data_IF_183041549856
#
_entry.id   IF_183041549856
#
_cell.length_a   1.000
_cell.length_b   1.000
_cell.length_c   1.000
_cell.angle_alpha   90.00
_cell.angle_beta   90.00
_cell.angle_gamma   90.00
#
_symmetry.space_group_name_H-M   'P 1'
#
loop_
_entity.id
_entity.type
_entity.pdbx_description
1 polymer ?
#
# COMPACT_ATOMS: atom_id res chain seq x y z
N UNK A 1 3.95 15.72 -78.97
CA UNK A 1 4.86 16.35 -77.84
C UNK A 1 4.67 14.98 -76.78
N UNK A 2 5.56 14.06 -77.26
CA UNK A 2 7.26 14.09 -76.63
C UNK A 2 7.09 14.24 -74.93
N UNK A 3 7.47 13.22 -74.10
CA UNK A 3 8.37 12.21 -73.63
C UNK A 3 7.63 11.86 -71.76
N UNK A 4 7.73 10.77 -72.09
CA UNK A 4 8.52 9.80 -70.79
C UNK A 4 9.03 10.36 -69.82
N UNK A 5 8.99 9.88 -68.73
CA UNK A 5 10.20 9.24 -67.25
C UNK A 5 8.88 8.48 -66.73
N UNK A 6 9.38 7.20 -66.30
CA UNK A 6 9.35 6.09 -65.22
C UNK A 6 10.32 6.59 -64.21
N UNK A 7 9.27 5.97 -62.92
CA UNK A 7 10.24 6.06 -61.51
C UNK A 7 10.41 4.86 -60.76
N UNK A 8 10.10 3.89 -60.53
CA UNK A 8 10.61 2.75 -59.78
C UNK A 8 10.80 3.74 -57.92
N UNK A 9 9.85 3.74 -57.11
CA UNK A 9 10.67 3.51 -55.78
C UNK A 9 9.74 3.17 -55.14
N UNK A 10 10.25 1.98 -54.37
CA UNK A 10 10.42 1.26 -53.05
C UNK A 10 8.87 1.29 -52.06
N UNK A 11 8.51 0.07 -52.11
CA UNK A 11 7.71 -0.53 -50.77
C UNK A 11 8.58 -0.35 -49.76
N UNK A 12 7.98 0.50 -48.75
CA UNK A 12 8.08 0.93 -47.35
C UNK A 12 7.73 0.16 -46.43
N UNK A 13 8.27 -1.40 -46.61
CA UNK A 13 8.06 -2.14 -45.43
C UNK A 13 7.64 -1.40 -43.84
N UNK A 14 6.53 -1.90 -43.66
CA UNK A 14 5.72 -1.55 -42.30
C UNK A 14 6.25 -2.85 -41.11
N UNK A 15 7.30 -2.04 -40.33
CA UNK A 15 8.25 -2.49 -39.65
C UNK A 15 7.00 -2.52 -38.11
N UNK A 16 6.27 -3.50 -37.95
CA UNK A 16 5.10 -3.80 -36.96
C UNK A 16 6.49 -3.78 -35.69
N UNK A 17 6.30 -3.22 -34.86
CA UNK A 17 7.23 -3.19 -33.92
C UNK A 17 6.77 -5.11 -32.51
N UNK A 18 7.57 -5.81 -32.65
CA UNK A 18 6.86 -6.86 -31.40
C UNK A 18 7.32 -6.57 -30.37
N UNK A 19 5.93 -6.45 -29.81
CA UNK A 19 6.06 -6.00 -28.40
C UNK A 19 5.99 -7.13 -27.17
N UNK A 20 7.44 -7.11 -27.07
CA UNK A 20 7.91 -8.34 -26.08
C UNK A 20 7.35 -8.12 -24.89
N UNK A 21 6.17 -8.70 -24.80
CA UNK A 21 5.69 -8.69 -22.62
C UNK A 21 6.95 -9.39 -22.49
N UNK A 22 7.69 -8.83 -21.51
CA UNK A 22 8.20 -9.23 -20.65
C UNK A 22 7.70 -9.88 -19.50
N UNK A 23 7.63 -11.17 -19.28
CA UNK A 23 7.84 -11.39 -18.08
C UNK A 23 7.36 -11.17 -16.76
N UNK A 24 6.53 -10.20 -16.07
CA UNK A 24 6.53 -9.64 -14.70
C UNK A 24 6.90 -10.61 -13.54
N UNK A 25 7.95 -10.76 -12.86
CA UNK A 25 7.88 -11.51 -11.73
C UNK A 25 7.31 -10.69 -10.68
N UNK A 26 5.60 -11.66 -10.52
CA UNK A 26 4.91 -11.04 -9.86
C UNK A 26 5.33 -11.73 -7.95
N UNK A 27 5.95 -10.75 -7.45
CA UNK A 27 6.57 -10.51 -6.56
C UNK A 27 5.14 -10.81 -5.23
N UNK A 28 5.42 -12.08 -4.44
CA UNK A 28 4.04 -11.86 -3.34
C UNK A 28 3.82 -10.98 -2.99
N UNK A 29 2.68 -10.50 -2.71
CA UNK A 29 2.60 -8.72 -2.23
C UNK A 29 1.76 -9.40 -0.98
N UNK A 30 2.50 -8.96 -0.08
CA UNK A 30 2.20 -9.24 1.59
C UNK A 30 1.89 -8.01 2.30
N UNK A 31 0.83 -7.77 2.81
CA UNK A 31 0.33 -7.17 3.43
C UNK A 31 0.15 -7.70 5.21
N UNK A 32 0.25 -6.49 5.93
CA UNK A 32 0.09 -7.15 7.69
C UNK A 32 -0.73 -6.42 7.95
N UNK A 33 -1.58 -6.67 8.39
CA UNK A 33 -3.03 -5.88 9.08
C UNK A 33 -2.82 -6.04 10.97
N UNK A 34 -2.74 -5.11 11.26
CA UNK A 34 -2.62 -5.47 12.78
C UNK A 34 -2.96 -3.92 13.72
N UNK A 35 -2.76 -3.93 14.97
CA UNK A 35 -2.57 -2.52 15.58
C UNK A 35 -1.59 -2.33 16.36
N UNK A 36 -1.15 -1.57 17.23
CA UNK A 36 0.28 -1.78 18.34
C UNK A 36 -0.12 -2.53 19.90
N UNK A 37 -1.36 -2.58 19.86
CA UNK A 37 -1.29 -4.33 21.17
C UNK A 37 -1.13 -5.53 20.49
N UNK A 38 -0.86 -5.82 19.16
CA UNK A 38 -0.43 -7.01 18.74
C UNK A 38 0.82 -6.61 17.77
N UNK A 39 1.86 -6.43 18.40
CA UNK A 39 3.23 -6.41 17.24
C UNK A 39 3.49 -7.78 16.11
N UNK A 40 3.71 -7.53 15.39
CA UNK A 40 4.41 -8.56 14.16
C UNK A 40 5.79 -8.18 14.21
N UNK A 41 6.55 -9.32 13.47
CA UNK A 41 7.79 -9.00 13.40
C UNK A 41 7.39 -9.51 11.81
N UNK A 42 8.12 -8.31 10.51
CA UNK A 42 7.90 -8.51 9.22
C UNK A 42 9.41 -8.27 8.78
N UNK A 43 9.87 -8.56 7.36
CA UNK A 43 10.93 -8.32 6.92
C UNK A 43 10.41 -6.70 6.33
N UNK A 44 11.42 -5.84 6.11
CA UNK A 44 11.25 -4.44 5.68
C UNK A 44 10.95 -3.65 4.64
N UNK A 45 10.90 -4.66 3.35
CA UNK A 45 9.80 -4.49 2.89
C UNK A 45 8.53 -4.80 2.71
N UNK A 46 7.72 -5.22 3.84
CA UNK A 46 6.11 -5.59 4.55
C UNK A 46 5.51 -4.50 4.44
N UNK A 47 3.96 -4.33 3.64
CA UNK A 47 3.22 -3.16 3.98
C UNK A 47 2.38 -3.60 5.25
N UNK A 48 2.60 -2.55 5.85
CA UNK A 48 1.92 -2.95 7.66
C UNK A 48 0.81 -1.82 7.37
N UNK A 49 -0.42 -2.22 7.51
CA UNK A 49 -1.39 -1.53 8.08
C UNK A 49 -1.55 -1.59 9.64
N UNK A 50 -1.83 -0.52 10.76
CA UNK A 50 -1.93 -0.11 11.69
C UNK A 50 -3.74 0.19 11.71
N UNK A 51 -4.25 -0.32 12.18
CA UNK A 51 -5.90 0.14 12.18
C UNK A 51 -6.37 1.03 13.24
N UNK A 52 -5.25 0.81 14.16
CA UNK A 52 -5.07 2.03 15.34
C UNK A 52 -4.12 3.46 14.85
N UNK A 53 -3.52 3.38 13.85
CA UNK A 53 -3.16 4.45 13.75
C UNK A 53 -3.96 6.12 14.03
N UNK A 54 -5.15 6.71 13.35
CA UNK A 54 -5.39 7.48 13.47
C UNK A 54 -6.14 7.46 14.91
N UNK A 55 -6.33 6.42 15.44
CA UNK A 55 -6.64 7.04 16.88
C UNK A 55 -6.24 7.44 17.91
N UNK A 56 -4.07 6.99 17.70
CA UNK A 56 -3.25 7.48 18.02
C UNK A 56 -2.77 8.91 17.68
N UNK A 57 -2.77 9.00 16.57
CA UNK A 57 -2.73 9.97 16.17
C UNK A 57 -3.72 11.51 16.65
N UNK A 58 -4.69 10.82 16.89
CA UNK A 58 -5.50 11.82 17.03
C UNK A 58 -5.30 12.14 19.02
N UNK A 59 -5.10 11.05 19.85
CA UNK A 59 -4.95 10.91 20.72
C UNK A 59 -3.40 11.86 21.53
N UNK A 60 -2.55 11.46 20.48
CA UNK A 60 -0.99 12.85 20.18
C UNK A 60 -1.04 13.93 19.69
N UNK A 61 -1.98 14.52 19.09
CA UNK A 61 -2.33 15.61 18.76
C UNK A 61 -3.10 16.29 19.77
N UNK A 62 -4.21 15.52 20.71
CA UNK A 62 -5.06 15.96 21.54
C UNK A 62 -3.88 16.39 23.51
N UNK A 63 -3.22 15.70 23.64
CA UNK A 63 -2.29 16.03 24.45
C UNK A 63 -1.23 17.48 23.93
N UNK A 64 -1.29 17.72 22.79
CA UNK A 64 -0.22 19.21 22.51
C UNK A 64 -1.43 20.08 23.00
N UNK A 65 -2.94 20.16 23.10
CA UNK A 65 -3.45 20.98 23.22
C UNK A 65 -3.73 21.64 24.50
N UNK A 66 -4.19 23.10 24.49
CA UNK A 66 -4.58 23.15 25.95
C UNK A 66 -6.01 22.97 26.36
N UNK A 67 -6.14 23.15 27.47
CA UNK A 67 -8.08 22.61 28.12
C UNK A 67 -9.00 23.82 27.44
N UNK A 68 -8.56 25.14 27.10
CA UNK A 68 -9.16 26.27 27.16
C UNK A 68 -9.11 26.00 26.08
N UNK A 69 -10.53 26.06 25.05
CA UNK A 69 -10.54 25.61 23.46
C UNK A 69 -10.63 26.98 22.53
N UNK A 70 -10.32 28.53 23.30
CA UNK A 70 -10.22 29.29 22.47
C UNK A 70 -8.90 29.10 21.91
N UNK A 71 -7.66 29.08 23.30
CA UNK A 71 -6.24 28.64 23.05
C UNK A 71 -5.60 27.25 21.83
N UNK A 72 -6.96 26.46 22.27
CA UNK A 72 -6.78 25.08 21.44
C UNK A 72 -6.88 25.17 19.92
N UNK A 73 -7.99 26.51 19.53
CA UNK A 73 -7.78 26.63 18.41
C UNK A 73 -6.87 27.21 17.46
N UNK A 74 -6.57 28.70 18.25
CA UNK A 74 -5.56 28.65 17.94
C UNK A 74 -3.81 28.31 17.60
N UNK A 75 -3.74 27.25 18.50
CA UNK A 75 -2.96 26.35 18.83
C UNK A 75 -2.91 25.62 17.63
N UNK A 76 -3.97 24.84 17.29
CA UNK A 76 -4.19 23.99 15.80
C UNK A 76 -4.22 24.32 15.02
N UNK A 77 -4.17 25.93 14.89
CA UNK A 77 -4.31 26.43 13.46
C UNK A 77 -2.76 26.71 13.09
N UNK A 78 -1.81 27.27 14.54
CA UNK A 78 -0.33 27.28 14.39
C UNK A 78 0.12 26.15 13.99
N UNK A 79 -0.54 24.79 14.58
CA UNK A 79 0.18 23.63 14.47
C UNK A 79 -0.27 22.82 13.07
N UNK A 80 -1.07 22.81 13.08
CA UNK A 80 -1.87 22.73 11.05
C UNK A 80 -0.51 23.45 10.03
N UNK A 81 -0.35 24.42 10.22
CA UNK A 81 0.98 25.52 9.16
C UNK A 81 1.99 25.03 9.40
N UNK A 82 2.52 24.02 10.55
CA UNK A 82 3.43 24.06 10.52
C UNK A 82 3.92 22.68 9.96
N UNK A 83 5.87 22.62 9.86
CA UNK A 83 5.73 21.34 9.21
C UNK A 83 5.62 19.88 10.03
N UNK A 84 5.07 20.08 11.09
CA UNK A 84 4.75 18.67 11.92
C UNK A 84 3.36 18.33 11.41
N UNK A 85 2.91 19.83 11.51
CA UNK A 85 1.37 19.26 11.14
C UNK A 85 0.82 19.52 9.64
N UNK A 86 1.86 19.12 8.29
CA UNK A 86 1.54 18.41 7.63
C UNK A 86 2.05 16.90 7.61
N UNK A 87 2.89 16.72 8.08
CA UNK A 87 3.39 15.50 8.49
C UNK A 87 2.21 14.76 9.10
N UNK A 88 1.55 15.18 10.12
CA UNK A 88 0.29 14.85 10.73
C UNK A 88 -1.07 14.19 9.49
N UNK A 89 -0.89 15.17 8.86
CA UNK A 89 -1.86 14.97 7.60
C UNK A 89 -1.73 13.77 6.81
N UNK A 90 -0.39 14.07 6.54
CA UNK A 90 -0.28 12.66 5.64
C UNK A 90 -0.42 11.70 5.87
N UNK A 91 0.05 11.56 7.37
CA UNK A 91 0.18 10.28 8.49
C UNK A 91 -1.64 9.73 8.56
N UNK A 92 -2.47 10.64 8.43
CA UNK A 92 -3.93 10.82 8.69
C UNK A 92 -4.15 9.98 7.62
N UNK A 93 -3.96 10.64 6.32
CA UNK A 93 -4.70 10.25 5.23
C UNK A 93 -4.29 8.72 4.69
N UNK A 94 -2.91 8.35 4.91
CA UNK A 94 -2.37 6.78 4.78
C UNK A 94 -2.60 6.36 5.54
N UNK A 95 -3.22 6.49 7.18
CA UNK A 95 -3.71 5.47 7.81
C UNK A 95 -5.71 5.41 7.66
N UNK A 96 -6.13 6.39 6.95
CA UNK A 96 -7.67 6.48 6.69
C UNK A 96 -7.24 5.31 5.09
N UNK A 97 -6.81 5.19 4.54
CA UNK A 97 -6.21 4.93 3.22
C UNK A 97 -6.31 3.11 3.75
N UNK A 98 -5.13 3.01 4.27
CA UNK A 98 -5.14 1.62 5.39
C UNK A 98 -6.15 0.69 5.78
N UNK A 99 -7.20 1.44 6.37
CA UNK A 99 -7.98 1.06 7.07
C UNK A 99 -8.92 0.56 6.15
N UNK A 100 -9.26 1.20 5.03
CA UNK A 100 -10.36 0.99 3.81
C UNK A 100 -9.69 -0.45 3.38
N UNK A 101 -8.64 -0.34 2.87
CA UNK A 101 -8.01 -1.61 2.21
C UNK A 101 -7.56 -3.02 2.89
N UNK A 102 -8.25 -2.97 4.46
CA UNK A 102 -8.16 -3.44 5.05
C UNK A 102 -9.40 -4.29 5.20
N UNK A 103 -10.67 -3.43 5.22
CA UNK A 103 -11.73 -3.99 5.22
C UNK A 103 -12.20 -4.77 4.12
N UNK A 104 -11.91 -4.10 2.42
CA UNK A 104 -11.89 -5.02 1.48
C UNK A 104 -11.47 -6.25 1.43
N UNK A 105 -10.69 -6.16 2.24
CA UNK A 105 -10.11 -8.23 2.50
C UNK A 105 -10.24 -8.83 3.34
N UNK A 106 -11.77 -8.31 4.11
CA UNK A 106 -12.41 -9.21 4.73
C UNK A 106 -11.64 -9.68 6.16
N UNK A 107 -11.16 -8.87 6.79
CA UNK A 107 -10.32 -8.95 7.80
C UNK A 107 -10.72 -8.84 8.97
N UNK A 108 -11.27 -10.00 9.78
CA UNK A 108 -11.79 -10.62 10.98
C UNK A 108 -10.92 -10.59 12.50
N UNK A 109 -10.13 -10.67 12.51
CA UNK A 109 -8.92 -11.32 13.30
C UNK A 109 -7.57 -10.57 13.35
N UNK A 110 -6.81 -10.20 14.33
CA UNK A 110 -5.50 -9.42 14.78
C UNK A 110 -4.80 -10.66 15.00
N UNK A 111 -3.47 -10.51 14.72
CA UNK A 111 -2.68 -9.71 13.31
C UNK A 111 -3.34 -10.72 12.51
N UNK A 112 -3.25 -10.02 10.83
CA UNK A 112 -3.56 -11.01 9.50
C UNK A 112 -2.22 -10.52 8.50
N UNK A 113 -1.94 -11.58 8.22
CA UNK A 113 -1.22 -11.76 7.24
C UNK A 113 -2.05 -12.26 5.99
N UNK A 114 -1.82 -11.36 4.86
CA UNK A 114 -2.67 -11.19 3.47
C UNK A 114 -1.44 -11.63 2.32
N UNK A 115 -1.24 -12.18 1.90
CA UNK A 115 -0.67 -12.61 0.24
C UNK A 115 -1.33 -12.74 -0.96
N UNK A 116 -0.78 -11.67 -1.44
CA UNK A 116 -1.77 -11.95 -3.23
C UNK A 116 -3.04 -11.62 -2.77
N UNK A 117 -3.39 -10.91 -2.08
CA UNK A 117 -5.21 -10.34 -1.76
C UNK A 117 -6.14 -11.30 -2.09
N UNK A 118 -5.65 -12.99 -1.62
CA UNK A 118 -5.98 -14.16 -1.64
C UNK A 118 -6.34 -15.27 -0.63
N UNK A 119 -5.05 -14.96 0.44
CA UNK A 119 -4.78 -15.91 1.31
C UNK A 119 -4.43 -15.21 2.29
N UNK A 120 -5.49 -15.46 3.57
CA UNK A 120 -5.06 -14.99 5.08
C UNK A 120 -4.73 -15.92 5.83
N UNK A 121 -3.81 -15.35 7.09
CA UNK A 121 -3.14 -15.82 8.22
C UNK A 121 -3.56 -15.02 9.61
N UNK A 122 -4.21 -15.78 10.07
CA UNK A 122 -4.92 -15.21 11.85
C UNK A 122 -3.82 -15.10 12.49
N UNK A 123 -3.36 -14.77 13.73
CA UNK A 123 -3.27 -14.85 14.46
C UNK A 123 -1.29 -15.06 14.00
N UNK A 124 -0.73 -15.05 13.33
CA UNK A 124 0.74 -15.29 13.21
C UNK A 124 0.88 -14.02 13.02
N UNK A 125 1.97 -13.45 14.32
CA UNK A 125 2.67 -12.69 14.26
C UNK A 125 3.59 -12.19 13.61
N UNK A 126 4.54 -13.69 13.15
CA UNK A 126 5.69 -13.82 12.61
C UNK A 126 5.19 -14.05 10.91
N UNK A 127 5.55 -12.73 10.04
CA UNK A 127 5.20 -12.46 8.53
C UNK A 127 6.03 -13.69 7.78
N UNK A 128 7.03 -14.23 8.24
CA UNK A 128 7.57 -15.34 7.59
C UNK A 128 7.08 -16.96 7.82
N UNK A 129 6.86 -16.85 8.68
CA UNK A 129 6.06 -17.88 9.15
C UNK A 129 5.07 -18.23 8.49
N UNK A 130 4.11 -16.84 8.55
CA UNK A 130 2.55 -16.94 7.83
C UNK A 130 2.79 -17.28 6.46
N UNK A 131 4.11 -16.34 6.08
CA UNK A 131 4.02 -16.92 4.31
C UNK A 131 4.61 -18.26 3.93
N UNK A 132 5.31 -18.41 4.93
CA UNK A 132 5.48 -20.02 4.75
C UNK A 132 4.45 -21.48 4.62
N UNK A 133 3.31 -21.17 5.96
CA UNK A 133 2.54 -21.33 5.89
C UNK A 133 1.52 -21.62 4.95
N UNK A 134 1.38 -20.17 4.35
CA UNK A 134 0.64 -20.31 2.73
C UNK A 134 1.61 -21.10 1.79
N UNK A 135 2.46 -21.07 1.17
CA UNK A 135 3.07 -21.52 0.51
C UNK A 135 3.11 -23.05 0.27
N UNK A 136 3.31 -23.53 2.26
CA UNK A 136 3.06 -25.21 1.98
C UNK A 136 1.43 -25.12 1.67
N UNK A 137 0.25 -24.93 1.95
CA UNK A 137 -0.76 -25.06 2.10
C UNK A 137 -1.06 -24.72 0.01
N UNK A 138 -0.35 -24.29 -0.02
CA UNK A 138 -0.37 -23.78 -2.02
C UNK A 138 0.01 -25.20 -2.44
N UNK A 139 1.16 -25.68 -1.88
CA UNK A 139 2.42 -26.86 -2.56
C UNK A 139 1.05 -28.44 -2.90
N UNK A 140 0.16 -28.53 -1.26
CA UNK A 140 -0.66 -29.42 -1.39
C UNK A 140 -1.66 -29.62 -1.91
N UNK A 141 -2.62 -28.06 -2.72
CA UNK A 141 -3.61 -28.27 -3.80
C UNK A 141 -3.58 -27.89 -4.94
N UNK A 142 -1.92 -28.50 -5.19
CA UNK A 142 -1.21 -28.80 -6.37
C UNK A 142 -1.70 -30.01 -7.28
#
# INVERSE_FOLDING_TARGET
>A
MTDIHTHLSQMRHWFFPLLLLLPTVSHAETWVITNHAHPVSAPSCTRIILLDDQQRLEEQLSRELPADPRQAEATIQRYLASPAGRHLQNDLALAQHGVTDAWSLGVEKLPAVVVDSRYVVYGEPDVTKAVTLIDRARSLSR
#
